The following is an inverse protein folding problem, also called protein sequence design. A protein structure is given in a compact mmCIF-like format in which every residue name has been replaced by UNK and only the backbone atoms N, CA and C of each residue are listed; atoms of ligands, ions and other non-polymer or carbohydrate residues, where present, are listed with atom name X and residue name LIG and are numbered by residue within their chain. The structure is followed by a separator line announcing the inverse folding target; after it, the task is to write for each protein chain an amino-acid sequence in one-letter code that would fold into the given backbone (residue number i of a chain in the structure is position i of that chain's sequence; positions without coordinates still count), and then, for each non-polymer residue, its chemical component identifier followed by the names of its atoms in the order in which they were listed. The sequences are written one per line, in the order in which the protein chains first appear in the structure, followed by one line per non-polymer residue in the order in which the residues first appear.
data_IF_306669765632
#
_entry.id   IF_306669765632
#
_cell.length_a   1.000
_cell.length_b   1.000
_cell.length_c   1.000
_cell.angle_alpha   90.00
_cell.angle_beta   90.00
_cell.angle_gamma   90.00
#
_symmetry.space_group_name_H-M   'P 1'
#
loop_
_entity.id
_entity.type
_entity.pdbx_description
1 polymer ?
#
# COMPACT_ATOMS: atom_id res chain seq x y z
N UNK A 1 -13.38 7.99 -37.08
CA UNK A 1 -12.81 9.70 -36.39
C UNK A 1 -12.96 9.19 -34.80
N UNK A 2 -13.27 7.84 -34.67
CA UNK A 2 -13.83 7.48 -33.05
C UNK A 2 -12.98 6.56 -32.35
N UNK A 3 -12.18 6.32 -33.43
CA UNK A 3 -11.30 5.05 -32.88
C UNK A 3 -9.81 5.25 -32.10
N UNK A 4 -9.46 6.46 -32.63
CA UNK A 4 -8.19 7.41 -32.62
C UNK A 4 -7.87 7.86 -31.13
N UNK A 5 -8.71 8.31 -30.63
CA UNK A 5 -9.30 8.84 -29.44
C UNK A 5 -9.58 8.00 -28.04
N UNK A 6 -10.10 6.71 -28.23
CA UNK A 6 -9.63 5.37 -27.35
C UNK A 6 -8.55 4.87 -27.05
N UNK A 7 -7.69 4.72 -28.30
CA UNK A 7 -6.71 4.33 -28.14
C UNK A 7 -5.06 5.54 -27.19
N UNK A 8 -5.48 6.52 -27.26
CA UNK A 8 -5.04 7.70 -26.77
C UNK A 8 -5.16 7.63 -24.89
N UNK A 9 -6.68 7.87 -24.89
CA UNK A 9 -6.98 7.51 -23.57
C UNK A 9 -6.91 6.28 -22.64
N UNK A 10 -6.31 4.98 -23.43
CA UNK A 10 -5.99 4.29 -22.78
C UNK A 10 -4.48 3.66 -22.73
N UNK A 11 -3.94 5.02 -23.30
CA UNK A 11 -2.23 4.84 -22.96
C UNK A 11 -2.50 6.16 -21.85
N UNK A 12 -3.02 7.04 -21.65
CA UNK A 12 -2.96 8.07 -20.46
C UNK A 12 -3.06 7.63 -19.30
N UNK A 13 -4.62 6.58 -18.80
CA UNK A 13 -4.80 5.86 -18.06
C UNK A 13 -3.61 5.05 -17.16
N UNK A 14 -2.64 4.74 -18.05
CA UNK A 14 -1.69 3.77 -17.18
C UNK A 14 -0.95 5.01 -16.03
N UNK A 15 -0.79 5.98 -16.78
CA UNK A 15 0.44 7.06 -15.79
C UNK A 15 -0.53 7.61 -14.95
N UNK A 16 -1.70 7.57 -14.90
CA UNK A 16 -2.59 8.67 -14.05
C UNK A 16 -3.03 8.02 -13.12
N UNK A 17 -3.20 6.28 -12.96
CA UNK A 17 -3.80 5.95 -11.70
C UNK A 17 -3.02 5.61 -10.36
N UNK A 18 -1.73 6.12 -10.21
CA UNK A 18 -1.04 5.87 -9.16
C UNK A 18 -1.10 6.56 -8.03
N UNK A 19 -2.47 6.31 -7.75
CA UNK A 19 -2.66 7.67 -6.35
C UNK A 19 -1.60 7.13 -5.47
N UNK A 20 -0.87 8.16 -5.38
CA UNK A 20 -0.05 7.84 -4.15
C UNK A 20 -1.22 8.48 -3.05
N UNK A 21 -2.08 7.44 -1.82
CA UNK A 21 -1.85 7.97 -0.73
C UNK A 21 -1.21 8.46 0.21
N UNK A 22 -0.79 9.82 0.61
CA UNK A 22 -0.55 10.05 0.97
C UNK A 22 -0.75 10.07 3.06
N UNK A 23 -0.51 8.83 3.38
CA UNK A 23 -0.81 8.76 4.42
C UNK A 23 0.18 9.28 5.38
N UNK A 24 -0.65 9.95 6.96
CA UNK A 24 -0.24 10.55 7.54
C UNK A 24 -0.43 9.53 9.04
N UNK A 25 0.99 9.47 9.42
CA UNK A 25 0.76 8.67 10.57
C UNK A 25 1.83 8.95 11.07
N UNK A 26 1.55 8.55 12.77
CA UNK A 26 2.83 9.00 13.81
C UNK A 26 3.92 7.59 13.21
N UNK A 27 5.39 8.44 13.55
CA UNK A 27 6.59 7.93 13.97
C UNK A 27 6.94 7.03 15.11
N UNK A 28 5.64 6.60 15.77
CA UNK A 28 5.81 5.83 16.63
C UNK A 28 6.08 4.23 16.57
N UNK A 29 7.25 3.82 16.75
CA UNK A 29 7.02 2.17 16.76
C UNK A 29 6.85 1.18 17.48
N UNK A 30 5.63 1.01 17.22
CA UNK A 30 4.61 -0.20 18.05
C UNK A 30 4.46 -1.28 16.36
N UNK A 31 5.43 -2.02 15.87
CA UNK A 31 5.72 -3.39 14.72
C UNK A 31 4.56 -4.16 15.02
N UNK A 32 4.02 -4.41 13.61
CA UNK A 32 2.72 -5.19 13.02
C UNK A 32 3.53 -5.94 12.15
N UNK A 33 2.59 -6.96 12.11
CA UNK A 33 2.76 -8.00 11.08
C UNK A 33 2.18 -8.35 10.19
N UNK A 34 1.85 -8.25 8.83
CA UNK A 34 0.83 -8.61 8.10
C UNK A 34 0.66 -10.05 7.09
N UNK A 35 -0.55 -10.43 7.08
CA UNK A 35 -0.37 -11.64 6.49
C UNK A 35 0.46 -11.45 5.15
N UNK A 36 0.76 -10.50 4.26
CA UNK A 36 2.16 -10.64 3.25
C UNK A 36 3.24 -10.76 3.98
N UNK A 37 4.19 -11.18 5.35
CA UNK A 37 5.13 -11.68 5.47
C UNK A 37 5.42 -10.47 5.54
N UNK A 38 5.75 -9.13 5.26
CA UNK A 38 5.77 -7.52 5.91
C UNK A 38 5.82 -7.34 7.20
N UNK A 39 7.02 -6.57 7.89
CA UNK A 39 6.61 -6.19 9.16
C UNK A 39 6.29 -4.20 8.65
N UNK A 40 5.64 -3.57 9.34
CA UNK A 40 5.07 -2.72 9.27
C UNK A 40 5.24 -1.77 10.60
N UNK A 41 5.81 -0.63 10.64
CA UNK A 41 6.17 0.03 12.60
C UNK A 41 5.49 0.23 12.77
N UNK A 42 3.95 0.31 12.81
CA UNK A 42 2.70 0.81 13.48
C UNK A 42 1.70 0.46 12.68
N UNK A 43 0.27 0.21 13.34
CA UNK A 43 -0.84 -0.41 12.41
C UNK A 43 -1.54 0.87 11.93
N UNK A 44 -0.93 1.98 11.22
CA UNK A 44 -1.03 3.07 10.90
C UNK A 44 -1.01 2.95 9.58
N UNK A 45 0.94 2.61 9.46
CA UNK A 45 1.34 2.02 8.12
C UNK A 45 0.91 1.13 7.34
N UNK A 46 0.90 -0.11 8.27
CA UNK A 46 -0.21 -0.99 8.19
C UNK A 46 -1.65 -0.95 7.01
N UNK A 47 -2.25 -0.38 7.18
CA UNK A 47 -3.51 0.21 6.82
C UNK A 47 -2.95 1.06 5.84
N UNK A 48 -2.12 2.04 5.91
CA UNK A 48 -1.63 2.80 4.64
C UNK A 48 -1.42 1.40 3.32
N UNK A 49 -0.45 1.15 3.61
CA UNK A 49 -0.01 0.45 2.31
C UNK A 49 -0.85 -0.89 2.26
N UNK A 50 -2.43 -0.78 2.86
CA UNK A 50 -3.68 -1.48 2.09
C UNK A 50 -3.14 -3.16 2.91
N UNK A 51 -2.44 -3.28 3.80
CA UNK A 51 -2.01 -4.75 3.76
C UNK A 51 -3.07 -5.01 4.96
N UNK A 52 -3.10 -6.65 4.79
CA UNK A 52 -4.12 -7.31 6.15
C UNK A 52 -3.31 -7.71 7.56
N UNK A 53 -3.44 -6.96 8.71
CA UNK A 53 -2.88 -7.45 9.74
C UNK A 53 -3.31 -9.02 10.14
N UNK A 54 -1.75 -9.55 10.49
CA UNK A 54 -1.64 -10.91 10.89
C UNK A 54 -1.46 -10.92 12.78
N UNK A 55 -0.23 -10.03 13.48
CA UNK A 55 -0.61 -10.31 14.45
C UNK A 55 0.60 -8.91 14.60
N UNK A 56 0.47 -9.04 15.88
CA UNK A 56 1.42 -7.89 16.66
C UNK A 56 3.22 -8.27 17.13
N UNK A 57 3.60 -7.77 16.47
CA UNK A 57 5.07 -8.00 16.90
C UNK A 57 5.78 -7.75 15.25
N UNK A 58 7.08 -7.62 15.06
CA UNK A 58 8.17 -7.87 13.81
C UNK A 58 7.76 -9.27 13.32
N UNK A 59 7.57 -9.56 11.76
CA UNK A 59 7.25 -10.76 11.11
C UNK A 59 8.68 -11.59 11.50
N UNK A 60 8.60 -12.33 11.84
CA UNK A 60 9.94 -13.79 12.03
C UNK A 60 10.87 -13.62 13.34
N UNK A 61 9.95 -12.66 14.37
CA UNK A 61 10.18 -12.73 15.83
C UNK A 61 9.50 -13.96 16.36
N UNK A 62 8.86 -14.63 15.68
CA UNK A 62 7.82 -15.83 16.70
C UNK A 62 8.18 -17.19 15.64
N UNK A 63 9.78 -16.84 14.96
CA UNK A 63 10.12 -18.13 14.81
C UNK A 63 11.30 -18.77 15.30
#
# INVERSE_FOLDING_TARGET
MKTSIVLLFLLVACCTLGAESTCICTADYRPVCGTNGRTYSNRCQLKCARATFAYDGACGSNM
#
